data_IF_595389018426
#
_entry.id   IF_595389018426
#
_cell.length_a   1.000
_cell.length_b   1.000
_cell.length_c   1.000
_cell.angle_alpha   90.00
_cell.angle_beta   90.00
_cell.angle_gamma   90.00
#
_symmetry.space_group_name_H-M   'P 1'
#
loop_
_entity.id
_entity.type
_entity.pdbx_description
1 polymer ?
#
# COMPACT_ATOMS: atom_id res chain seq x y z
N UNK A 1 41.28 28.38 -10.93
CA UNK A 1 41.27 26.82 -11.42
C UNK A 1 40.60 26.62 -9.89
N UNK A 2 40.78 27.18 -8.51
CA UNK A 2 40.39 26.23 -7.70
C UNK A 2 38.79 26.10 -7.34
N UNK A 3 38.06 27.10 -7.77
CA UNK A 3 36.16 27.34 -7.24
C UNK A 3 35.67 26.17 -8.33
N UNK A 4 36.38 26.23 -9.33
CA UNK A 4 35.13 25.39 -10.41
C UNK A 4 35.26 24.11 -9.98
N UNK A 5 36.50 23.47 -9.61
CA UNK A 5 37.14 22.03 -9.21
C UNK A 5 35.98 21.79 -7.57
N UNK A 6 36.20 22.97 -6.88
CA UNK A 6 35.28 22.73 -5.38
C UNK A 6 34.35 22.49 -6.11
N UNK A 7 33.87 23.30 -6.68
CA UNK A 7 32.09 22.88 -6.72
C UNK A 7 31.92 22.48 -7.39
N UNK A 8 32.54 21.50 -8.52
CA UNK A 8 32.14 20.32 -9.21
C UNK A 8 32.28 18.92 -7.93
N UNK A 9 33.11 19.40 -7.17
CA UNK A 9 33.09 18.00 -5.95
C UNK A 9 31.59 18.30 -5.41
N UNK A 10 31.60 19.21 -4.66
CA UNK A 10 30.74 19.76 -3.64
C UNK A 10 28.73 19.20 -4.55
N UNK A 11 28.57 19.60 -5.66
CA UNK A 11 27.37 19.03 -6.48
C UNK A 11 28.07 17.30 -7.06
N UNK A 12 28.57 16.92 -6.83
CA UNK A 12 28.72 15.40 -7.35
C UNK A 12 28.68 14.73 -5.62
N UNK A 13 28.96 15.66 -4.41
CA UNK A 13 28.66 14.86 -3.25
C UNK A 13 27.54 14.67 -2.67
N UNK A 14 26.61 16.03 -3.00
CA UNK A 14 25.57 16.21 -3.16
C UNK A 14 24.44 15.49 -3.92
N UNK A 15 24.57 15.17 -5.15
CA UNK A 15 24.05 14.43 -6.37
C UNK A 15 24.33 12.70 -5.47
N UNK A 16 24.92 12.40 -4.75
CA UNK A 16 25.35 10.71 -4.09
C UNK A 16 24.83 11.00 -2.75
N UNK A 17 24.70 12.19 -2.25
CA UNK A 17 23.80 12.17 -0.86
C UNK A 17 22.07 11.89 -1.17
N UNK A 18 21.71 12.70 -2.36
CA UNK A 18 20.65 12.64 -2.67
C UNK A 18 19.80 10.92 -3.52
N UNK A 19 20.72 10.35 -4.01
CA UNK A 19 20.79 9.31 -4.51
C UNK A 19 20.41 8.23 -2.97
N UNK A 20 21.19 8.15 -2.08
CA UNK A 20 20.77 7.29 -0.36
C UNK A 20 19.78 7.87 0.07
N UNK A 21 19.58 9.06 0.79
CA UNK A 21 18.24 9.68 0.67
C UNK A 21 16.87 8.73 -0.19
N UNK A 22 17.19 9.03 -1.61
CA UNK A 22 16.02 8.48 -2.13
C UNK A 22 15.71 7.26 -2.12
N UNK A 23 16.52 6.15 -1.54
CA UNK A 23 16.70 4.57 -1.29
C UNK A 23 16.22 4.55 0.36
N UNK A 24 16.62 5.45 1.05
CA UNK A 24 16.03 5.23 2.34
C UNK A 24 14.96 5.58 2.60
N UNK A 25 14.36 6.48 1.48
CA UNK A 25 12.82 7.39 1.57
C UNK A 25 12.22 5.83 1.08
N UNK A 26 12.67 5.22 -0.33
CA UNK A 26 11.83 4.27 -0.78
C UNK A 26 11.50 3.23 0.39
N UNK A 27 12.61 2.88 0.83
CA UNK A 27 12.90 1.62 1.96
C UNK A 27 11.58 1.66 2.70
N UNK A 28 11.80 3.53 3.63
CA UNK A 28 10.34 3.76 5.09
C UNK A 28 9.39 3.25 3.93
N UNK A 29 8.59 4.11 3.46
CA UNK A 29 7.83 3.93 2.36
C UNK A 29 7.65 2.37 1.93
N UNK A 30 8.41 1.50 2.12
CA UNK A 30 7.84 0.55 1.37
C UNK A 30 7.65 -0.75 2.88
N UNK A 31 8.12 -0.20 3.63
CA UNK A 31 7.95 -0.96 4.79
C UNK A 31 6.50 -0.20 5.80
N UNK A 32 6.05 0.94 5.32
CA UNK A 32 4.90 1.25 5.49
C UNK A 32 3.69 0.97 4.82
N UNK A 33 4.17 0.66 3.87
CA UNK A 33 3.29 -0.27 2.74
C UNK A 33 3.03 -1.75 3.17
N UNK A 34 3.84 -2.57 3.89
CA UNK A 34 4.01 -3.86 4.51
C UNK A 34 2.87 -3.57 5.98
N UNK A 35 3.29 -2.66 6.67
CA UNK A 35 2.60 -2.30 7.78
C UNK A 35 0.65 -2.38 7.61
N UNK A 36 0.69 -1.59 6.27
CA UNK A 36 -0.78 -1.23 6.01
C UNK A 36 -1.78 -2.51 5.51
N UNK A 37 -0.96 -3.01 4.69
CA UNK A 37 -1.12 -4.69 4.62
C UNK A 37 -1.07 -5.49 5.62
N UNK A 38 -0.28 -5.31 6.64
CA UNK A 38 -0.15 -6.20 8.01
C UNK A 38 -1.55 -6.12 8.74
N UNK A 39 -2.20 -4.78 8.59
CA UNK A 39 -3.09 -3.71 9.20
C UNK A 39 -4.42 -4.82 8.47
N UNK A 40 -4.62 -4.44 7.22
CA UNK A 40 -6.08 -5.23 5.97
C UNK A 40 -5.96 -6.51 7.17
N UNK A 41 -4.84 -7.34 7.01
CA UNK A 41 -5.04 -8.86 7.36
C UNK A 41 -5.54 -9.18 8.57
N UNK A 42 -5.06 -8.24 9.82
CA UNK A 42 -5.42 -7.83 10.47
C UNK A 42 -7.27 -8.01 11.10
N UNK A 43 -7.50 -6.80 9.80
CA UNK A 43 -9.03 -5.93 10.12
C UNK A 43 -10.03 -7.60 9.40
N UNK A 44 -9.37 -7.96 8.51
CA UNK A 44 -10.04 -9.34 7.90
C UNK A 44 -10.55 -10.46 8.92
N UNK A 45 -9.49 -10.64 9.42
CA UNK A 45 -9.49 -11.21 10.57
C UNK A 45 -10.40 -11.35 11.91
N UNK A 46 -10.39 -10.31 12.19
CA UNK A 46 -11.35 -9.37 12.93
C UNK A 46 -12.75 -9.42 12.22
N UNK A 47 -13.08 -9.28 11.06
CA UNK A 47 -14.50 -8.91 10.75
C UNK A 47 -15.05 -10.68 9.98
N UNK A 48 -13.62 -11.10 10.18
CA UNK A 48 -14.43 -13.02 9.90
C UNK A 48 -15.20 -13.55 11.29
N UNK A 49 -14.48 -13.43 12.53
CA UNK A 49 -15.18 -13.26 13.61
C UNK A 49 -16.39 -12.69 13.73
N UNK A 50 -16.42 -11.45 13.66
CA UNK A 50 -17.76 -10.80 13.46
C UNK A 50 -18.85 -11.41 12.85
N UNK A 51 -18.61 -11.78 12.04
CA UNK A 51 -19.78 -12.47 10.76
C UNK A 51 -20.02 -13.92 11.15
N UNK A 52 -18.89 -14.57 11.86
CA UNK A 52 -19.28 -15.85 12.35
C UNK A 52 -20.16 -15.75 13.32
N UNK A 53 -19.65 -15.07 14.60
CA UNK A 53 -20.79 -14.26 15.66
C UNK A 53 -21.92 -14.27 15.15
N UNK A 54 -22.70 -13.39 14.39
CA UNK A 54 -23.22 -12.69 13.67
C UNK A 54 -24.56 -13.95 12.89
N UNK A 55 -23.63 -14.91 12.02
CA UNK A 55 -24.12 -16.24 11.36
C UNK A 55 -24.90 -16.95 12.57
N UNK A 56 -24.04 -17.57 13.62
CA UNK A 56 -24.46 -18.05 14.80
C UNK A 56 -25.88 -17.72 15.68
N UNK A 57 -25.61 -16.54 15.92
CA UNK A 57 -26.54 -15.61 16.50
C UNK A 57 -27.90 -16.12 15.74
N UNK A 58 -27.85 -15.73 14.41
CA UNK A 58 -29.35 -15.48 13.29
C UNK A 58 -29.19 -17.48 13.05
N UNK A 59 -28.74 -17.87 13.58
CA UNK A 59 -29.07 -19.75 13.34
C UNK A 59 -29.80 -20.32 14.58
N UNK A 60 -29.57 -19.57 15.86
CA UNK A 60 -29.90 -19.51 17.30
C UNK A 60 -31.01 -19.11 17.15
N UNK A 61 -31.59 -18.51 16.54
CA UNK A 61 -33.07 -17.47 16.96
C UNK A 61 -33.95 -17.97 15.62
N UNK A 62 -33.72 -18.72 14.98
CA UNK A 62 -34.41 -19.17 13.88
C UNK A 62 -35.36 -20.36 14.35
N UNK A 63 -36.58 -20.04 14.28
CA UNK A 63 -37.32 -21.03 14.60
C UNK A 63 -38.22 -21.53 13.59
N UNK A 64 -38.11 -21.58 13.04
CA UNK A 64 -38.61 -22.12 11.20
C UNK A 64 -37.40 -22.92 9.99
N UNK A 65 -37.59 -23.84 9.15
CA UNK A 65 -36.66 -23.98 8.37
C UNK A 65 -36.60 -22.94 7.31
N UNK A 66 -37.64 -21.93 7.36
CA UNK A 66 -37.55 -21.01 6.37
C UNK A 66 -36.53 -19.45 6.82
N UNK A 67 -36.46 -19.63 8.92
CA UNK A 67 -35.92 -19.28 9.23
C UNK A 67 -34.11 -19.49 8.76
N UNK A 68 -33.87 -20.81 8.80
CA UNK A 68 -32.88 -21.46 8.85
C UNK A 68 -31.52 -20.95 7.07
N UNK A 69 -33.19 -20.68 5.73
CA UNK A 69 -32.56 -21.15 4.88
C UNK A 69 -32.31 -19.59 4.20
N UNK A 70 -33.28 -18.56 5.18
CA UNK A 70 -33.15 -16.88 4.93
C UNK A 70 -31.54 -16.52 5.72
N UNK A 71 -31.11 -17.48 7.10
CA UNK A 71 -30.21 -16.81 7.34
C UNK A 71 -28.42 -17.63 6.48
N UNK A 72 -28.99 -18.84 6.05
CA UNK A 72 -27.74 -19.43 5.07
C UNK A 72 -27.71 -18.22 3.86
N UNK A 73 -28.76 -17.99 3.17
CA UNK A 73 -28.63 -16.78 1.75
C UNK A 73 -28.18 -15.69 2.38
N UNK A 74 -28.39 -15.11 3.41
CA UNK A 74 -27.68 -13.85 3.93
C UNK A 74 -26.27 -13.93 4.41
N UNK A 75 -26.04 -15.06 5.03
CA UNK A 75 -24.43 -15.69 5.23
C UNK A 75 -23.70 -15.49 4.00
N UNK A 76 -25.28 -16.10 2.94
CA UNK A 76 -23.29 -16.16 1.34
C UNK A 76 -23.66 -14.86 0.70
N UNK A 77 -24.50 -14.36 0.90
CA UNK A 77 -24.83 -12.26 0.48
C UNK A 77 -23.59 -12.10 1.16
N UNK A 78 -23.80 -11.68 2.42
CA UNK A 78 -22.40 -10.78 3.06
C UNK A 78 -21.09 -11.37 2.97
N UNK A 79 -20.61 -12.73 2.67
CA UNK A 79 -19.77 -13.46 2.77
C UNK A 79 -19.17 -12.71 1.50
N UNK A 80 -20.01 -13.27 0.53
CA UNK A 80 -19.33 -12.55 -1.02
C UNK A 80 -19.20 -11.01 -1.16
N UNK A 81 -20.08 -10.14 -0.93
CA UNK A 81 -19.69 -8.74 -0.42
C UNK A 81 -18.41 -8.83 0.08
N UNK A 82 -18.39 -8.96 1.13
CA UNK A 82 -16.67 -8.91 1.97
C UNK A 82 -15.63 -9.64 0.93
N UNK A 83 -16.03 -10.67 0.48
CA UNK A 83 -14.94 -11.58 -0.22
C UNK A 83 -14.43 -10.27 -1.50
N UNK A 84 -15.40 -9.43 -1.93
CA UNK A 84 -15.13 -8.40 -3.28
C UNK A 84 -14.62 -7.56 -2.80
N UNK A 85 -15.22 -6.97 -1.50
CA UNK A 85 -14.15 -5.53 -1.12
C UNK A 85 -12.87 -5.88 -0.69
N UNK A 86 -12.61 -7.06 0.36
CA UNK A 86 -11.57 -7.42 0.51
C UNK A 86 -10.39 -7.39 -0.70
N UNK A 87 -11.13 -8.23 -1.90
CA UNK A 87 -10.14 -8.18 -3.43
C UNK A 87 -9.39 -6.77 -3.73
N UNK A 88 -10.59 -6.28 -3.57
CA UNK A 88 -10.58 -4.68 -3.89
C UNK A 88 -9.63 -3.96 -3.16
N UNK A 89 -9.51 -3.99 -2.19
CA UNK A 89 -8.78 -3.44 -1.06
C UNK A 89 -7.43 -3.78 -1.40
N UNK A 90 -6.73 -5.41 -1.05
CA UNK A 90 -5.36 -5.56 -1.68
C UNK A 90 -5.31 -5.26 -2.61
N UNK A 91 -6.26 -5.23 -3.85
CA UNK A 91 -5.54 -4.44 -5.01
C UNK A 91 -4.47 -3.12 -4.76
N UNK A 92 -5.69 -2.54 -4.21
CA UNK A 92 -5.26 -1.12 -4.27
C UNK A 92 -4.36 -1.05 -3.39
N UNK A 93 -4.03 -1.42 -2.83
CA UNK A 93 -3.28 -1.20 -1.32
C UNK A 93 -1.51 -2.02 -1.86
N UNK A 94 -1.86 -3.30 -3.09
CA UNK A 94 -0.61 -3.31 -3.74
C UNK A 94 -0.16 -2.57 -4.46
N UNK A 95 -0.98 -1.90 -5.59
CA UNK A 95 -0.56 -0.82 -6.48
C UNK A 95 0.07 0.29 -5.44
N UNK A 96 -0.92 1.02 -4.62
CA UNK A 96 -0.58 1.90 -3.94
C UNK A 96 1.40 1.55 -3.51
N UNK A 97 1.51 0.32 -2.48
CA UNK A 97 3.08 0.15 -2.16
C UNK A 97 4.12 0.25 -3.23
N UNK A 98 3.25 -0.62 -5.12
CA UNK A 98 4.59 -0.52 -6.08
C UNK A 98 4.78 0.90 -6.16
N UNK A 99 3.65 1.73 -6.04
CA UNK A 99 3.91 3.61 -6.77
C UNK A 99 4.29 3.85 -5.78
N UNK A 100 4.28 3.85 -4.59
CA UNK A 100 4.65 4.59 -3.36
C UNK A 100 6.31 4.44 -3.21
N UNK A 101 6.71 3.22 -3.36
CA UNK A 101 8.17 2.81 -3.38
C UNK A 101 8.76 3.35 -4.66
N UNK A 102 8.22 2.98 -5.96
CA UNK A 102 8.84 3.79 -7.04
C UNK A 102 9.08 4.86 -7.25
N UNK A 103 8.40 6.21 -6.87
CA UNK A 103 8.28 7.64 -6.59
C UNK A 103 9.46 8.31 -6.16
N UNK A 104 10.39 7.94 -5.09
CA UNK A 104 11.36 8.43 -5.08
C UNK A 104 12.20 8.02 -6.00
N UNK A 105 12.44 7.51 -6.46
CA UNK A 105 13.68 6.64 -7.47
C UNK A 105 13.27 7.46 -8.50
N UNK A 106 12.06 7.31 -9.23
CA UNK A 106 11.50 8.46 -10.08
C UNK A 106 12.01 9.91 -10.03
N UNK A 107 11.62 10.19 -9.24
CA UNK A 107 12.02 11.81 -9.14
C UNK A 107 13.23 11.88 -8.93
N UNK A 108 14.35 11.41 -8.60
CA UNK A 108 15.98 11.50 -8.62
C UNK A 108 16.17 11.11 -10.47
N UNK A 109 15.57 9.93 -11.35
CA UNK A 109 15.34 10.13 -12.88
C UNK A 109 15.10 11.53 -13.35
N UNK A 110 13.87 12.04 -12.92
CA UNK A 110 13.71 13.16 -13.28
C UNK A 110 14.52 14.21 -12.71
N UNK A 111 15.03 14.18 -11.90
CA UNK A 111 16.40 15.41 -11.23
C UNK A 111 17.58 15.49 -12.31
N UNK A 112 18.19 13.68 -12.40
CA UNK A 112 18.97 13.83 -13.52
C UNK A 112 18.74 14.63 -14.93
N UNK A 113 17.76 14.43 -15.47
CA UNK A 113 17.24 14.50 -16.99
C UNK A 113 16.71 16.43 -16.81
N UNK A 114 16.24 17.05 -15.65
CA UNK A 114 16.81 17.86 -15.97
C UNK A 114 17.87 18.97 -15.63
N UNK A 115 18.61 18.18 -15.49
CA UNK A 115 20.26 18.42 -14.74
C UNK A 115 21.32 18.23 -16.44
N UNK A 116 20.82 17.62 -17.13
CA UNK A 116 20.87 17.28 -18.37
C UNK A 116 20.29 18.27 -19.61
N UNK A 117 19.09 18.98 -19.37
CA UNK A 117 18.52 19.90 -20.00
C UNK A 117 18.79 21.27 -19.71
N UNK A 118 19.50 21.41 -18.76
CA UNK A 118 19.97 22.73 -18.22
C UNK A 118 21.43 23.17 -19.36
N UNK A 119 21.50 24.42 -19.63
CA UNK A 119 22.67 24.91 -20.44
C UNK A 119 23.57 25.11 -19.56
N UNK A 120 24.82 24.90 -20.84
CA UNK A 120 26.08 25.02 -19.90
C UNK A 120 26.43 26.48 -20.01
N UNK A 121 26.13 27.03 -18.85
CA UNK A 121 26.56 28.61 -19.13
C UNK A 121 27.79 28.69 -18.11
#
# INVERSE_FOLDING_TARGET
>A
MTNATFKGFDDFATFGQANIDALVQASTVFTKGVEELSKEMASLAHTSLETGAAAAKKTFAARTIKDVIEAQSDFSKVSLEKLLANWARFGELGVKLATDTASPIAARANAVAAMVARPAT
#
